data_IF_983989947678
#
_entry.id   IF_983989947678
#
_cell.length_a   1.000
_cell.length_b   1.000
_cell.length_c   1.000
_cell.angle_alpha   90.00
_cell.angle_beta   90.00
_cell.angle_gamma   90.00
#
_symmetry.space_group_name_H-M   'P 1'
#
loop_
_entity.id
_entity.type
_entity.pdbx_description
1 polymer ?
#
# COMPACT_ATOMS: atom_id res chain seq x y z
N UNK A 1 18.57 -19.34 0.26
CA UNK A 1 19.89 -18.24 1.26
C UNK A 1 19.19 -17.90 2.00
N UNK A 2 19.93 -17.94 3.15
CA UNK A 2 19.68 -17.35 4.48
C UNK A 2 20.20 -15.48 4.29
N UNK A 3 19.70 -14.48 4.61
CA UNK A 3 19.93 -13.80 4.40
C UNK A 3 20.38 -12.62 5.97
N UNK A 4 21.41 -12.17 6.54
CA UNK A 4 22.36 -12.55 7.62
C UNK A 4 21.25 -11.30 8.30
N UNK A 5 20.87 -10.50 7.65
CA UNK A 5 20.29 -9.26 8.48
C UNK A 5 18.60 -9.45 8.52
N UNK A 6 18.11 -10.18 7.46
CA UNK A 6 16.45 -10.53 7.19
C UNK A 6 16.15 -12.11 7.73
N UNK A 7 15.88 -11.87 8.89
CA UNK A 7 15.90 -13.64 9.57
C UNK A 7 15.41 -14.36 8.91
N UNK A 8 14.02 -14.14 8.10
CA UNK A 8 13.19 -15.16 7.46
C UNK A 8 13.11 -14.83 6.07
N UNK A 9 13.94 -14.47 5.43
CA UNK A 9 14.43 -13.81 3.95
C UNK A 9 14.21 -15.67 3.39
N UNK A 10 12.86 -15.57 2.44
CA UNK A 10 12.95 -17.22 1.71
C UNK A 10 13.28 -17.24 0.24
N UNK A 11 14.29 -17.59 -0.03
CA UNK A 11 14.79 -17.54 -1.28
C UNK A 11 14.59 -18.84 -2.05
N UNK A 12 13.32 -19.46 -3.05
CA UNK A 12 13.54 -20.30 -3.88
C UNK A 12 13.52 -20.25 -5.59
N UNK A 13 13.61 -21.25 -6.32
CA UNK A 13 13.59 -20.60 -7.20
C UNK A 13 12.67 -20.30 -8.43
N UNK A 14 11.75 -19.82 -7.44
CA UNK A 14 10.19 -19.14 -8.22
C UNK A 14 10.07 -18.14 -7.60
N UNK A 15 10.79 -17.54 -5.98
CA UNK A 15 10.54 -16.53 -5.64
C UNK A 15 11.24 -16.24 -4.57
N UNK A 16 11.50 -14.53 -4.13
CA UNK A 16 12.06 -14.12 -2.92
C UNK A 16 11.26 -13.62 -2.48
N UNK A 17 10.67 -14.02 -1.08
CA UNK A 17 10.26 -13.38 -0.15
C UNK A 17 10.19 -13.20 1.28
N UNK A 18 9.77 -11.84 2.02
CA UNK A 18 9.99 -11.41 3.16
C UNK A 18 8.62 -11.19 4.11
N UNK A 19 8.62 -11.07 4.96
CA UNK A 19 7.58 -11.08 6.60
C UNK A 19 7.04 -9.56 6.26
N UNK A 20 6.92 -9.04 5.93
CA UNK A 20 6.21 -7.36 5.99
C UNK A 20 6.13 -7.08 7.86
N UNK A 21 5.82 -7.73 8.67
CA UNK A 21 5.47 -7.61 9.87
C UNK A 21 7.21 -7.46 10.93
N UNK A 22 8.10 -7.70 9.90
CA UNK A 22 9.13 -7.68 10.37
C UNK A 22 10.36 -6.36 9.89
N UNK A 23 9.68 -5.69 9.02
CA UNK A 23 10.23 -4.58 9.02
C UNK A 23 10.03 -3.61 10.15
N UNK A 24 8.35 -3.69 10.57
CA UNK A 24 7.62 -2.81 11.51
C UNK A 24 9.04 -3.06 13.13
N UNK A 25 9.36 -4.13 13.22
CA UNK A 25 10.22 -4.77 14.63
C UNK A 25 11.54 -4.17 14.34
N UNK A 26 12.17 -4.18 12.65
CA UNK A 26 13.63 -3.52 12.64
C UNK A 26 13.29 -2.07 12.68
N UNK A 27 12.22 -0.94 12.59
CA UNK A 27 12.33 -0.02 12.26
C UNK A 27 12.85 0.62 14.05
N UNK A 28 12.24 -0.25 14.93
CA UNK A 28 12.58 -0.16 16.24
C UNK A 28 14.04 -0.40 16.70
N UNK A 29 14.89 -1.36 16.01
CA UNK A 29 15.96 -1.68 16.33
C UNK A 29 17.07 -0.83 15.53
N UNK A 30 16.54 -0.15 14.05
CA UNK A 30 17.43 0.12 13.24
C UNK A 30 16.81 1.48 12.60
N UNK A 31 17.74 2.69 12.62
CA UNK A 31 17.48 3.89 11.68
C UNK A 31 16.87 3.53 10.14
N UNK A 32 16.05 4.21 9.47
CA UNK A 32 15.30 3.91 8.45
C UNK A 32 16.48 4.09 7.44
N UNK A 33 16.97 4.98 7.17
CA UNK A 33 18.25 5.24 5.77
C UNK A 33 18.78 3.57 6.28
N UNK A 34 19.53 2.82 6.95
CA UNK A 34 19.78 1.76 7.43
C UNK A 34 19.19 0.46 6.91
N UNK A 35 17.68 0.43 6.99
CA UNK A 35 16.82 -0.52 6.15
C UNK A 35 16.31 0.03 5.37
N UNK A 36 17.02 1.01 4.55
CA UNK A 36 16.09 1.10 3.54
C UNK A 36 17.59 0.83 2.68
N UNK A 37 18.92 0.92 2.59
CA UNK A 37 20.08 0.22 2.71
C UNK A 37 20.04 -1.53 2.24
N UNK A 38 19.47 -1.93 3.55
CA UNK A 38 19.44 -3.75 3.78
C UNK A 38 18.30 -3.72 2.84
N UNK A 39 17.38 -3.24 2.33
CA UNK A 39 16.38 -3.42 1.52
C UNK A 39 16.75 -3.81 0.53
N UNK A 40 17.57 -2.40 -0.12
CA UNK A 40 18.00 -2.57 -1.46
C UNK A 40 19.49 -3.20 -1.90
N UNK A 41 20.14 -4.00 -0.93
CA UNK A 41 21.01 -4.80 -0.64
C UNK A 41 20.56 -5.89 -1.04
N UNK A 42 19.30 -6.70 -0.34
CA UNK A 42 18.79 -7.59 -0.90
C UNK A 42 18.16 -7.43 -2.27
N UNK A 43 17.53 -6.73 -2.66
CA UNK A 43 17.07 -6.50 -4.06
C UNK A 43 18.23 -6.47 -5.02
N UNK A 44 18.97 -6.22 -5.13
CA UNK A 44 20.47 -6.18 -6.27
C UNK A 44 20.54 -7.73 -5.95
N UNK A 45 20.53 -8.47 -4.46
CA UNK A 45 21.43 -10.07 -5.00
C UNK A 45 20.28 -10.74 -5.18
N UNK A 46 19.25 -10.34 -5.06
CA UNK A 46 18.21 -11.39 -6.57
C UNK A 46 18.25 -11.60 -8.15
N UNK A 47 18.10 -13.11 -8.30
CA UNK A 47 18.10 -13.22 -9.87
C UNK A 47 16.91 -12.28 -10.30
N UNK A 48 15.96 -12.12 -9.76
CA UNK A 48 15.60 -11.27 -10.88
C UNK A 48 14.87 -9.85 -9.96
N UNK A 49 15.96 -9.19 -9.13
CA UNK A 49 15.61 -8.29 -9.02
C UNK A 49 14.30 -7.98 -8.13
N UNK A 50 13.62 -8.68 -7.69
CA UNK A 50 12.48 -8.68 -7.36
C UNK A 50 11.57 -9.27 -5.65
N UNK A 51 11.32 -8.75 -4.72
CA UNK A 51 11.27 -9.11 -3.47
C UNK A 51 9.56 -8.96 -3.14
N UNK A 52 8.87 -10.30 -2.89
CA UNK A 52 7.94 -10.33 -2.38
C UNK A 52 7.59 -10.16 -0.82
N UNK A 53 6.82 -9.32 -0.54
CA UNK A 53 6.01 -9.05 1.02
C UNK A 53 5.06 -9.28 0.79
N UNK A 54 5.07 -10.17 2.12
CA UNK A 54 3.84 -11.21 2.48
C UNK A 54 3.65 -10.70 4.00
N UNK A 55 2.40 -10.11 4.54
CA UNK A 55 2.15 -10.30 5.92
C UNK A 55 0.64 -11.31 6.55
N UNK A 56 0.70 -11.96 6.09
CA UNK A 56 0.15 -13.16 6.73
C UNK A 56 -1.52 -12.41 7.15
N UNK A 57 -1.72 -11.37 6.72
CA UNK A 57 -3.08 -10.76 6.78
C UNK A 57 -3.59 -9.83 5.75
N UNK A 58 -4.70 -9.71 5.53
CA UNK A 58 -5.56 -8.95 4.31
C UNK A 58 -5.49 -7.33 4.47
N UNK A 59 -4.79 -7.06 5.41
CA UNK A 59 -4.41 -5.39 6.53
C UNK A 59 -2.37 -5.28 5.95
N UNK A 60 -2.29 -5.71 5.09
CA UNK A 60 -0.25 -5.08 5.12
C UNK A 60 -0.05 -3.63 5.90
N UNK A 61 0.84 -3.30 6.68
CA UNK A 61 1.27 -2.64 6.75
C UNK A 61 2.01 -1.95 6.14
N UNK A 62 1.12 -1.25 4.93
CA UNK A 62 2.44 -0.55 3.84
C UNK A 62 2.71 0.97 4.12
N UNK A 63 2.06 1.32 5.59
CA UNK A 63 2.57 3.11 5.97
C UNK A 63 3.84 2.24 6.46
N UNK A 64 4.29 1.41 7.34
CA UNK A 64 5.81 1.17 7.73
C UNK A 64 6.36 0.94 6.89
N UNK A 65 6.30 0.79 6.01
CA UNK A 65 6.86 0.33 4.59
C UNK A 65 7.30 1.68 3.57
N UNK A 66 5.71 2.71 3.49
CA UNK A 66 6.36 4.16 2.97
C UNK A 66 7.42 4.47 3.53
N UNK A 67 7.26 4.87 4.69
CA UNK A 67 8.26 5.33 5.47
C UNK A 67 9.77 5.22 5.54
N UNK A 68 10.20 4.60 5.00
CA UNK A 68 11.38 3.76 4.85
C UNK A 68 12.15 4.48 3.37
N UNK A 69 11.11 5.01 2.77
CA UNK A 69 11.34 5.76 1.01
C UNK A 69 11.07 6.67 1.23
N UNK A 70 11.91 8.01 0.63
CA UNK A 70 11.40 9.20 -0.27
C UNK A 70 10.67 9.13 -1.28
N UNK A 71 9.91 10.16 -1.79
CA UNK A 71 8.97 10.16 -2.81
C UNK A 71 9.88 9.97 -4.06
N UNK A 72 11.05 10.64 -3.99
CA UNK A 72 12.31 10.00 -5.28
C UNK A 72 12.30 8.44 -5.23
N UNK A 73 12.58 7.67 -4.20
CA UNK A 73 13.25 6.44 -4.03
C UNK A 73 12.26 5.48 -4.26
N UNK A 74 11.00 5.65 -5.07
CA UNK A 74 10.04 5.15 -5.29
C UNK A 74 9.30 5.44 -6.92
N UNK A 75 9.52 5.38 -8.39
CA UNK A 75 9.55 5.57 -9.23
C UNK A 75 8.07 5.25 -9.85
N UNK A 76 7.87 4.60 -9.50
CA UNK A 76 6.03 3.96 -9.43
C UNK A 76 5.96 3.15 -8.51
N UNK A 77 4.31 3.20 -8.49
CA UNK A 77 3.16 2.12 -7.75
C UNK A 77 2.67 1.97 -8.45
N UNK A 78 2.52 0.28 -8.61
CA UNK A 78 1.57 -0.05 -9.96
C UNK A 78 0.46 -1.22 -8.83
N UNK A 79 -1.17 -0.57 -8.93
CA UNK A 79 -1.65 -1.52 -7.88
C UNK A 79 -2.44 -2.34 -8.90
N UNK A 80 -2.39 -3.54 -8.81
CA UNK A 80 -3.02 -4.70 -9.58
C UNK A 80 -3.94 -5.58 -8.89
N UNK A 81 -4.19 -6.82 -9.60
CA UNK A 81 -5.17 -7.73 -8.82
C UNK A 81 -4.50 -9.08 -9.32
N UNK A 82 -4.30 -10.22 -8.20
CA UNK A 82 -4.00 -11.38 -8.00
C UNK A 82 -5.75 -12.80 -8.57
N UNK A 83 -5.24 -13.55 -9.22
CA UNK A 83 -6.44 -14.26 -8.91
C UNK A 83 -5.95 -15.79 -8.34
N UNK A 84 -5.07 -16.05 -7.85
CA UNK A 84 -4.23 -17.08 -7.59
C UNK A 84 -3.99 -17.64 -5.90
N UNK A 85 -4.77 -16.82 -5.52
CA UNK A 85 -4.66 -16.41 -3.97
C UNK A 85 -5.81 -17.41 -3.25
N UNK A 86 -7.06 -17.22 -3.71
CA UNK A 86 -8.11 -18.50 -3.06
C UNK A 86 -8.67 -18.78 -4.18
N UNK A 87 -9.27 -19.67 -4.56
CA UNK A 87 -11.20 -19.61 -5.22
C UNK A 87 -12.15 -19.31 -4.83
N UNK A 88 -11.94 -18.90 -3.73
CA UNK A 88 -13.27 -18.66 -3.41
C UNK A 88 -13.21 -16.95 -3.70
N UNK A 89 -12.22 -16.07 -3.52
CA UNK A 89 -12.08 -14.77 -3.74
C UNK A 89 -11.77 -14.72 -5.44
N UNK A 90 -12.77 -13.75 -5.82
CA UNK A 90 -12.52 -13.11 -7.50
C UNK A 90 -11.47 -12.65 -7.79
N UNK A 91 -10.42 -11.63 -6.75
CA UNK A 91 -9.45 -10.84 -6.82
C UNK A 91 -9.09 -10.33 -5.69
N UNK A 92 -7.77 -10.56 -5.53
CA UNK A 92 -6.96 -9.78 -4.60
C UNK A 92 -5.67 -8.43 -5.12
N UNK A 93 -6.05 -7.30 -4.81
CA UNK A 93 -5.11 -6.37 -4.84
C UNK A 93 -3.78 -6.56 -4.39
N UNK A 94 -2.88 -6.52 -5.20
CA UNK A 94 -1.23 -6.53 -5.39
C UNK A 94 -0.93 -4.93 -5.34
N UNK A 95 0.25 -4.79 -4.73
CA UNK A 95 0.58 -3.44 -4.95
C UNK A 95 2.43 -3.64 -4.89
N UNK A 96 2.93 -2.83 -6.50
CA UNK A 96 4.07 -2.59 -6.29
C UNK A 96 4.94 -1.76 -6.50
N UNK A 97 5.86 -1.60 -5.60
CA UNK A 97 6.81 -0.43 -5.82
C UNK A 97 7.85 -0.76 -6.92
N UNK A 98 8.53 -0.45 -7.37
CA UNK A 98 9.03 0.08 -8.53
C UNK A 98 10.32 1.16 -7.80
N UNK A 99 11.42 0.32 -7.52
CA UNK A 99 13.00 1.32 -7.29
C UNK A 99 13.56 1.00 -8.17
N UNK A 100 14.85 1.83 -8.01
CA UNK A 100 16.41 1.60 -8.92
C UNK A 100 16.20 0.39 -8.63
N UNK A 101 16.43 -0.11 -7.85
CA UNK A 101 17.50 -1.77 -7.18
C UNK A 101 16.75 -2.67 -7.38
N UNK A 102 15.42 -2.76 -7.68
CA UNK A 102 14.24 -3.51 -8.12
C UNK A 102 12.98 -3.34 -8.08
N UNK A 103 12.07 -4.40 -7.76
CA UNK A 103 11.12 -3.98 -7.52
C UNK A 103 10.57 -4.97 -6.21
N UNK A 104 9.66 -4.44 -5.48
CA UNK A 104 8.95 -4.92 -3.80
C UNK A 104 7.29 -5.46 -4.50
N UNK A 105 7.04 -6.38 -4.38
CA UNK A 105 5.34 -6.90 -4.94
C UNK A 105 5.20 -7.00 -3.34
N UNK A 106 3.83 -6.01 -2.48
CA UNK A 106 3.20 -6.45 -1.01
C UNK A 106 2.08 -7.29 -1.70
N UNK A 107 2.12 -8.74 -1.24
CA UNK A 107 1.22 -9.51 -1.48
C UNK A 107 -0.16 -9.15 0.22
N UNK A 108 -1.07 -8.90 0.11
CA UNK A 108 -1.90 -9.25 1.28
C UNK A 108 -2.57 -10.51 1.05
N UNK A 109 -2.82 -10.99 2.17
CA UNK A 109 -4.16 -12.31 2.37
C UNK A 109 -5.20 -11.97 1.53
N UNK A 110 -6.20 -12.68 1.43
CA UNK A 110 -7.44 -12.90 1.19
C UNK A 110 -8.34 -12.40 2.18
N UNK A 111 -9.17 -11.51 1.94
CA UNK A 111 -10.48 -11.26 3.05
C UNK A 111 -11.43 -11.86 2.48
N UNK A 112 -12.34 -12.94 3.51
CA UNK A 112 -13.79 -13.33 3.28
C UNK A 112 -14.84 -12.30 3.54
N UNK A 113 -14.53 -11.20 4.00
CA UNK A 113 -16.16 -10.43 4.10
C UNK A 113 -15.70 -9.20 3.17
N UNK A 114 -16.29 -9.02 2.25
CA UNK A 114 -16.47 -7.78 0.92
C UNK A 114 -16.39 -6.13 1.76
N UNK A 115 -17.29 -6.19 2.73
CA UNK A 115 -17.34 -5.18 3.55
C UNK A 115 -15.99 -4.86 4.31
N UNK A 116 -15.69 -5.28 5.13
CA UNK A 116 -14.23 -5.43 5.57
C UNK A 116 -12.66 -5.18 4.33
N UNK A 117 -13.18 -6.41 3.44
CA UNK A 117 -12.29 -5.53 2.28
C UNK A 117 -11.74 -4.09 1.67
N UNK A 118 -13.09 -3.68 1.38
CA UNK A 118 -13.24 -2.60 1.23
C UNK A 118 -12.88 -1.29 2.17
N UNK A 119 -13.11 -1.30 3.54
CA UNK A 119 -12.16 -0.81 4.80
C UNK A 119 -10.72 -0.52 4.29
N UNK A 120 -10.46 -2.24 4.26
CA UNK A 120 -8.86 -2.68 4.07
C UNK A 120 -8.00 -1.58 2.79
N UNK A 121 -8.84 -1.84 1.62
CA UNK A 121 -8.26 -1.31 0.50
C UNK A 121 -7.87 0.48 0.72
N UNK A 122 -9.02 1.22 1.66
CA UNK A 122 -9.27 2.63 1.47
C UNK A 122 -7.83 2.42 2.90
N UNK A 123 -8.06 1.73 3.87
CA UNK A 123 -7.31 2.32 5.10
C UNK A 123 -5.60 1.98 4.72
N UNK A 124 -5.12 1.00 4.34
CA UNK A 124 -4.32 0.21 3.80
C UNK A 124 -3.55 0.45 3.13
N UNK A 125 -3.67 1.17 1.75
CA UNK A 125 -3.73 1.22 0.23
C UNK A 125 -3.88 2.59 0.17
N UNK A 126 -4.97 3.30 0.19
CA UNK A 126 -5.15 4.40 -0.69
C UNK A 126 -4.60 5.62 -0.06
N UNK A 127 -5.06 5.25 1.73
CA UNK A 127 -4.69 5.99 2.62
C UNK A 127 -3.07 6.96 2.54
N UNK A 128 -2.20 5.40 2.77
CA UNK A 128 -0.83 5.68 3.28
C UNK A 128 -0.49 5.96 1.62
N UNK A 129 -0.87 5.91 0.39
CA UNK A 129 -0.45 6.33 -0.89
C UNK A 129 -0.55 7.79 -1.12
N UNK A 130 -1.56 8.45 -0.47
CA UNK A 130 -1.94 9.92 -0.55
C UNK A 130 -0.97 10.47 1.01
N UNK A 131 -0.79 9.72 2.06
CA UNK A 131 -0.90 10.41 3.13
C UNK A 131 0.85 11.08 3.24
N UNK A 132 2.01 9.36 2.02
CA UNK A 132 3.37 9.82 2.18
C UNK A 132 2.97 10.64 0.27
N UNK A 133 1.99 11.39 -0.01
CA UNK A 133 2.87 12.00 -1.66
C UNK A 133 3.06 10.91 -2.60
N UNK A 134 2.64 9.82 -2.54
CA UNK A 134 3.09 8.71 -3.74
C UNK A 134 1.87 9.22 -5.08
N UNK A 135 1.01 9.85 -5.00
CA UNK A 135 -0.07 9.88 -5.64
C UNK A 135 0.13 10.00 -7.17
N UNK A 136 1.26 10.99 -7.55
CA UNK A 136 1.65 11.27 -8.79
C UNK A 136 2.64 10.07 -9.94
N UNK A 137 2.78 9.08 -8.75
CA UNK A 137 3.80 8.09 -9.26
C UNK A 137 2.82 6.43 -9.14
N UNK A 138 1.39 6.83 -8.78
CA UNK A 138 0.73 5.38 -8.97
C UNK A 138 -0.29 5.21 -9.56
N UNK A 139 -0.40 3.89 -10.24
CA UNK A 139 -1.57 3.16 -11.36
C UNK A 139 -2.41 2.06 -10.96
N UNK A 140 -2.88 2.26 -12.07
CA UNK A 140 -3.74 1.02 -11.74
C UNK A 140 -3.59 0.07 -12.95
N UNK A 141 -3.17 -1.33 -12.44
CA UNK A 141 -3.24 -1.84 -13.92
C UNK A 141 -4.46 -3.04 -13.85
N UNK A 142 -5.13 -3.04 -15.48
CA UNK A 142 -6.39 -3.65 -15.79
C UNK A 142 -5.84 -4.54 -17.00
N UNK A 143 -6.87 -5.75 -17.17
CA UNK A 143 -6.77 -6.46 -17.99
C UNK A 143 -6.03 -5.64 -19.78
N UNK A 144 -6.56 -4.52 -20.26
CA UNK A 144 -6.40 -3.19 -20.96
C UNK A 144 -5.12 -2.66 -21.11
N UNK A 145 -4.60 -2.57 -19.91
CA UNK A 145 -3.65 -2.22 -19.92
C UNK A 145 -2.89 -1.61 -18.40
N UNK A 146 -2.05 -0.60 -18.29
CA UNK A 146 -2.01 0.65 -17.04
C UNK A 146 -2.40 2.23 -17.23
N UNK A 147 -3.19 2.50 -16.66
CA UNK A 147 -3.85 3.74 -16.49
C UNK A 147 -3.85 4.49 -15.17
N UNK A 148 -2.76 5.83 -15.69
CA UNK A 148 -2.38 6.74 -14.62
C UNK A 148 -3.86 7.16 -13.44
N UNK A 149 -3.90 6.76 -12.30
CA UNK A 149 -4.78 7.11 -11.08
C UNK A 149 -4.70 9.28 -10.95
N UNK A 150 -6.45 8.90 -10.69
CA UNK A 150 -6.27 10.62 -10.44
C UNK A 150 -6.44 10.74 -8.93
N UNK A 151 -6.36 10.77 -7.87
CA UNK A 151 -6.42 11.56 -6.75
C UNK A 151 -6.43 12.73 -5.73
N UNK A 152 -6.88 13.39 -7.10
CA UNK A 152 -7.39 14.21 -6.63
C UNK A 152 -8.78 14.46 -6.08
N UNK A 153 -9.27 15.26 -4.92
CA UNK A 153 -10.63 15.42 -4.00
C UNK A 153 -11.82 15.46 -4.62
N UNK A 154 -11.93 15.78 -6.04
CA UNK A 154 -12.92 15.89 -7.04
C UNK A 154 -13.30 14.52 -7.46
N UNK A 155 -12.40 13.70 -7.37
CA UNK A 155 -12.12 12.23 -7.99
C UNK A 155 -12.27 11.22 -7.26
N UNK A 156 -12.22 11.35 -5.92
CA UNK A 156 -12.51 10.18 -4.93
C UNK A 156 -13.46 9.13 -5.05
N UNK A 157 -14.38 9.75 -5.21
CA UNK A 157 -15.56 9.04 -5.74
C UNK A 157 -15.26 8.28 -6.93
N UNK A 158 -15.29 8.45 -8.28
CA UNK A 158 -14.17 7.78 -9.40
C UNK A 158 -13.14 6.90 -9.06
N UNK A 159 -11.93 7.58 -8.18
CA UNK A 159 -10.83 6.43 -7.52
C UNK A 159 -11.50 5.27 -6.74
N UNK A 160 -12.48 5.27 -6.23
CA UNK A 160 -12.96 4.49 -5.47
C UNK A 160 -14.14 3.50 -6.64
N UNK A 161 -14.56 3.75 -7.09
CA UNK A 161 -15.36 3.10 -8.36
C UNK A 161 -14.04 2.29 -9.30
N UNK A 162 -13.21 2.48 -9.62
CA UNK A 162 -12.24 1.93 -9.97
C UNK A 162 -11.11 1.00 -9.46
N UNK A 163 -10.55 1.28 -8.19
CA UNK A 163 -10.24 0.68 -7.11
C UNK A 163 -11.16 -0.78 -6.61
N UNK A 164 -12.07 -0.01 -6.70
CA UNK A 164 -12.74 -1.42 -5.84
C UNK A 164 -13.80 -2.69 -7.04
N UNK A 165 -13.61 -1.98 -8.59
CA UNK A 165 -14.08 -2.54 -9.33
C UNK A 165 -12.47 -3.74 -9.96
N UNK A 166 -11.50 -3.18 -9.45
CA UNK A 166 -9.90 -3.88 -9.92
C UNK A 166 -10.14 -5.13 -8.83
N UNK A 167 -10.40 -4.98 -7.56
CA UNK A 167 -10.39 -5.73 -6.53
C UNK A 167 -11.61 -6.94 -6.90
N UNK A 168 -12.02 -6.66 -7.49
CA UNK A 168 -13.26 -7.54 -8.33
C UNK A 168 -15.13 -7.36 -7.61
N UNK A 169 -15.05 -6.35 -6.88
CA UNK A 169 -16.20 -5.60 -5.41
C UNK A 169 -16.51 -5.03 -6.35
N UNK A 170 -16.94 -4.37 -7.18
CA UNK A 170 -17.61 -3.09 -7.76
C UNK A 170 -18.72 -1.98 -6.79
N UNK A 171 -18.56 -0.75 -6.63
CA UNK A 171 -19.68 -0.06 -5.57
C UNK A 171 -20.87 -0.24 -6.19
N UNK A 172 -21.16 -0.43 -7.05
CA UNK A 172 -22.67 -0.58 -7.52
C UNK A 172 -23.28 -2.13 -7.08
N UNK A 173 -21.97 -3.08 -6.86
CA UNK A 173 -22.82 -4.44 -6.55
C UNK A 173 -23.00 -4.22 -4.98
N UNK A 174 -22.56 -3.38 -4.36
CA UNK A 174 -22.63 -3.38 -3.43
C UNK A 174 -23.77 -2.88 -2.12
N UNK A 175 -24.78 -3.00 -1.44
CA UNK A 175 -25.47 -2.47 -0.54
C UNK A 175 -24.66 -1.88 0.34
N UNK A 176 -24.07 -0.83 0.32
CA UNK A 176 -23.37 0.11 0.71
C UNK A 176 -24.63 0.76 1.68
N UNK A 177 -24.73 1.20 2.92
CA UNK A 177 -25.08 2.51 3.44
C UNK A 177 -23.73 3.57 3.27
N UNK A 178 -24.57 4.66 2.50
CA UNK A 178 -24.21 5.88 1.95
C UNK A 178 -22.92 6.26 3.23
N UNK A 179 -23.01 6.15 4.20
CA UNK A 179 -22.23 6.56 5.67
C UNK A 179 -21.09 5.94 5.31
N UNK A 180 -20.80 4.76 4.54
CA UNK A 180 -19.83 3.64 4.32
C UNK A 180 -18.91 5.16 3.16
N UNK A 181 -19.70 4.79 2.25
CA UNK A 181 -18.66 6.00 1.55
C UNK A 181 -18.42 7.47 1.70
N UNK A 182 -19.14 7.92 2.55
CA UNK A 182 -18.86 9.21 3.19
C UNK A 182 -17.55 9.29 4.23
N UNK A 183 -17.33 8.20 4.66
CA UNK A 183 -16.13 7.55 5.82
C UNK A 183 -14.92 7.64 5.12
N UNK A 184 -15.67 6.94 3.70
CA UNK A 184 -13.73 6.42 3.00
C UNK A 184 -13.81 7.94 2.42
N UNK A 185 -14.29 8.93 1.45
CA UNK A 185 -14.08 10.40 1.62
C UNK A 185 -13.72 10.69 2.51
N UNK A 186 -14.23 10.74 3.65
CA UNK A 186 -13.33 11.57 4.87
C UNK A 186 -12.23 11.16 4.89
N UNK A 187 -11.40 9.85 4.50
CA UNK A 187 -10.32 9.56 4.90
C UNK A 187 -9.39 9.94 3.97
N UNK A 188 -9.62 9.84 2.93
CA UNK A 188 -8.90 10.33 1.79
C UNK A 188 -8.96 11.88 1.26
N UNK A 189 -9.82 12.62 2.26
CA UNK A 189 -9.71 13.59 2.23
C UNK A 189 -8.73 14.24 3.39
N UNK A 190 -8.55 14.03 4.61
CA UNK A 190 -7.75 13.59 6.01
C UNK A 190 -6.72 13.56 5.59
N UNK A 191 -6.20 12.63 4.50
CA UNK A 191 -4.69 11.84 4.00
C UNK A 191 -4.44 13.09 3.05
N UNK A 192 -5.12 13.55 2.38
CA UNK A 192 -4.56 14.53 1.20
C UNK A 192 -4.07 16.13 1.69
N UNK A 193 -5.11 16.56 2.84
CA UNK A 193 -5.02 18.07 3.91
C UNK A 193 -3.84 17.80 3.94
N UNK A 194 -3.24 16.60 5.30
CA UNK A 194 -2.20 16.23 5.75
C UNK A 194 -1.06 16.40 4.71
N UNK A 195 -1.17 15.53 3.25
CA UNK A 195 -0.20 15.37 2.42
C UNK A 195 0.17 17.20 1.91
N UNK A 196 -0.69 17.84 1.93
CA UNK A 196 -0.61 19.22 1.26
C UNK A 196 0.14 20.25 1.76
N UNK A 197 0.32 19.86 3.62
CA UNK A 197 1.37 20.19 4.92
C UNK A 197 3.02 19.79 4.41
N UNK A 198 3.26 21.04 4.83
CA UNK A 198 5.09 21.17 4.95
C UNK A 198 5.13 20.21 6.51
N UNK A 199 4.83 19.48 6.97
CA UNK A 199 4.91 18.66 8.02
C UNK A 199 6.07 17.49 7.96
N UNK A 200 6.89 16.82 8.96
CA UNK A 200 7.77 15.92 8.58
C UNK A 200 6.96 14.75 8.29
N UNK A 201 7.00 13.69 7.45
CA UNK A 201 6.49 12.42 7.20
C UNK A 201 5.74 11.40 8.69
N UNK A 202 6.88 11.91 9.63
CA UNK A 202 6.63 11.13 10.73
C UNK A 202 5.50 11.77 12.18
N UNK A 203 5.25 12.89 11.58
CA UNK A 203 4.10 13.98 12.51
C UNK A 203 2.67 13.33 11.61
N UNK A 204 2.85 13.00 10.08
CA UNK A 204 1.41 13.12 8.97
C UNK A 204 0.13 12.38 9.55
N UNK A 205 0.98 10.95 10.14
CA UNK A 205 0.11 9.76 10.93
C UNK A 205 -0.96 10.53 11.47
N UNK A 206 0.12 11.42 13.06
CA UNK A 206 -0.78 12.07 14.07
C UNK A 206 -1.16 13.08 14.08
N UNK A 207 -1.14 14.23 12.94
CA UNK A 207 -2.14 14.79 12.58
C UNK A 207 -3.38 14.65 11.66
N UNK A 208 -3.11 13.14 10.88
CA UNK A 208 -4.31 12.52 10.23
C UNK A 208 -5.26 12.02 11.19
N UNK A 209 -5.05 11.46 11.88
CA UNK A 209 -6.00 10.79 13.05
C UNK A 209 -6.60 12.49 14.54
N UNK A 210 -5.70 13.22 14.02
CA UNK A 210 -6.54 14.53 14.35
C UNK A 210 -7.65 15.01 14.10
N UNK A 211 -7.63 15.21 12.54
CA UNK A 211 -8.23 15.11 11.37
C UNK A 211 -9.65 14.63 12.10
N UNK A 212 -9.40 13.08 11.53
CA UNK A 212 -10.07 12.24 11.86
C UNK A 212 -10.95 12.11 13.08
N UNK A 213 -10.30 12.89 14.26
CA UNK A 213 -11.77 13.12 15.77
C UNK A 213 -12.07 14.37 15.90
N UNK A 214 -11.73 14.97 14.88
CA UNK A 214 -12.19 16.94 14.79
C UNK A 214 -11.52 17.36 15.48
N UNK A 215 -10.74 17.09 16.21
CA UNK A 215 -9.62 18.03 16.80
C UNK A 215 -9.25 18.92 15.94
N UNK A 216 -8.98 20.02 16.99
CA UNK A 216 -8.63 21.48 16.17
C UNK A 216 -6.87 21.52 15.55
N UNK A 217 -6.91 21.26 14.74
CA UNK A 217 -5.57 21.62 14.40
C UNK A 217 -5.37 22.63 14.08
N UNK A 218 -4.31 22.92 14.49
CA UNK A 218 -3.41 24.41 15.54
C UNK A 218 -2.20 24.29 14.89
#
# INVERSE_FOLDING_TARGET
MNDFFFKTLNVNEKQSSLHLSELRDLTEEFPRYFLKKQINRVLRGLPNHTLIMTCGTSHPDLLSLLELFNTEDIGQIIISYRTDVDSNVKRTLECTLILDEGVINIRPHWCAYKSMRSDEIVTTLLVPILLFGYEKVTYLSHESGVDKVNFRKEDFEVLLMHIFALSGYPLNDQSLEDDRINNWLRYLNAAQEVAATSIPYLERQDRYYKILRGDRVH
#
